data_IF_280485581144
#
_entry.id   IF_280485581144
#
_cell.length_a   1.000
_cell.length_b   1.000
_cell.length_c   1.000
_cell.angle_alpha   90.00
_cell.angle_beta   90.00
_cell.angle_gamma   90.00
#
_symmetry.space_group_name_H-M   'P 1'
#
loop_
_entity.id
_entity.type
_entity.pdbx_description
1 polymer ?
#
# COMPACT_ATOMS: atom_id res chain seq x y z
N UNK A 1 -10.09 -49.68 15.39
CA UNK A 1 -10.64 -48.44 14.35
C UNK A 1 -10.87 -47.17 14.30
N UNK A 2 -9.72 -46.93 13.30
CA UNK A 2 -8.66 -45.67 13.30
C UNK A 2 -9.93 -44.82 12.37
N UNK A 3 -10.53 -43.69 12.54
CA UNK A 3 -11.65 -43.15 11.79
C UNK A 3 -10.38 -42.27 11.53
N UNK A 4 -10.17 -42.67 10.12
CA UNK A 4 -9.22 -41.25 9.03
C UNK A 4 -10.34 -40.61 9.11
N UNK A 5 -9.66 -39.04 9.35
CA UNK A 5 -10.00 -37.51 8.54
C UNK A 5 -9.62 -37.87 6.99
N UNK A 6 -10.62 -37.51 6.65
CA UNK A 6 -10.85 -37.38 5.40
C UNK A 6 -10.40 -35.53 4.36
N UNK A 7 -9.02 -35.91 3.57
CA UNK A 7 -8.65 -34.59 3.32
C UNK A 7 -9.64 -34.06 2.44
N UNK A 8 -10.25 -32.66 2.83
CA UNK A 8 -10.75 -32.34 1.80
C UNK A 8 -10.03 -31.77 0.30
N UNK A 9 -11.04 -32.03 -0.78
CA UNK A 9 -10.51 -31.69 -2.36
C UNK A 9 -10.35 -30.25 -2.08
N UNK A 10 -8.61 -29.96 -2.67
CA UNK A 10 -7.94 -28.21 -2.76
C UNK A 10 -8.70 -27.82 -3.59
N UNK A 11 -8.78 -28.42 -4.92
CA UNK A 11 -9.31 -27.74 -6.29
C UNK A 11 -10.41 -27.15 -5.96
N UNK A 12 -11.41 -27.93 -5.80
CA UNK A 12 -12.60 -26.84 -4.48
C UNK A 12 -12.48 -25.76 -4.41
N UNK A 13 -12.13 -25.85 -3.26
CA UNK A 13 -11.49 -24.76 -2.76
C UNK A 13 -10.88 -23.98 -3.23
N UNK A 14 -10.42 -24.11 -4.10
CA UNK A 14 -9.14 -23.29 -4.35
C UNK A 14 -10.01 -22.53 -5.80
N UNK A 15 -10.76 -22.96 -6.62
CA UNK A 15 -11.68 -22.07 -7.03
C UNK A 15 -13.00 -21.18 -6.38
N UNK A 16 -13.37 -22.11 -5.15
CA UNK A 16 -14.49 -21.14 -4.41
C UNK A 16 -13.32 -19.87 -3.82
N UNK A 17 -11.86 -19.74 -3.76
CA UNK A 17 -11.79 -18.79 -3.34
C UNK A 17 -11.00 -17.46 -4.07
N UNK A 18 -10.76 -18.04 -5.67
CA UNK A 18 -10.77 -17.49 -6.64
C UNK A 18 -11.59 -16.63 -7.00
N UNK A 19 -13.10 -17.16 -7.04
CA UNK A 19 -14.25 -16.40 -7.36
C UNK A 19 -14.33 -15.66 -6.11
N UNK A 20 -14.31 -15.89 -5.15
CA UNK A 20 -14.59 -14.95 -3.90
C UNK A 20 -13.39 -13.69 -4.08
N UNK A 21 -12.32 -13.77 -4.66
CA UNK A 21 -11.24 -13.20 -4.98
C UNK A 21 -11.34 -11.90 -5.78
N UNK A 22 -12.56 -12.41 -6.76
CA UNK A 22 -12.96 -11.75 -7.89
C UNK A 22 -13.12 -10.57 -7.78
N UNK A 23 -14.36 -10.50 -6.77
CA UNK A 23 -14.62 -9.45 -6.46
C UNK A 23 -13.89 -8.50 -5.39
N UNK A 24 -13.68 -7.33 -6.27
CA UNK A 24 -12.32 -6.51 -4.98
C UNK A 24 -13.10 -4.96 -5.27
N UNK A 25 -12.85 -4.52 -4.47
CA UNK A 25 -13.33 -2.90 -3.95
C UNK A 25 -12.81 -2.27 -4.98
N UNK A 26 -11.56 -2.61 -6.00
CA UNK A 26 -10.93 -1.88 -6.42
C UNK A 26 -11.84 -1.86 -8.50
N UNK A 27 -11.97 -3.36 -8.12
CA UNK A 27 -13.15 -3.71 -9.62
C UNK A 27 -14.16 -3.22 -9.83
N UNK A 28 -15.38 -2.86 -8.77
CA UNK A 28 -16.47 -2.46 -8.21
C UNK A 28 -16.24 -0.83 -8.55
N UNK A 29 -15.11 -0.17 -7.88
CA UNK A 29 -14.97 1.35 -8.46
C UNK A 29 -14.60 1.35 -10.15
N UNK A 30 -13.34 0.79 -10.52
CA UNK A 30 -13.49 0.69 -11.91
C UNK A 30 -14.50 0.51 -12.56
N UNK A 31 -15.57 0.10 -12.36
CA UNK A 31 -16.89 -0.76 -13.08
C UNK A 31 -17.95 0.46 -13.24
N UNK A 32 -18.14 1.16 -11.52
CA UNK A 32 -18.74 2.11 -11.61
C UNK A 32 -18.15 3.60 -12.51
N UNK A 33 -17.18 3.65 -12.66
CA UNK A 33 -16.00 4.88 -13.21
C UNK A 33 -16.17 4.17 -14.76
N UNK A 34 -16.56 3.05 -15.50
CA UNK A 34 -16.66 2.95 -16.63
C UNK A 34 -17.72 3.53 -17.50
N UNK A 35 -19.07 3.46 -16.41
CA UNK A 35 -20.36 3.80 -16.39
C UNK A 35 -20.68 5.38 -16.43
N UNK A 36 -19.88 6.26 -16.01
CA UNK A 36 -19.92 7.30 -16.52
C UNK A 36 -20.09 8.00 -17.04
N UNK A 37 -20.94 8.98 -17.61
CA UNK A 37 -21.24 9.66 -18.66
C UNK A 37 -19.56 10.71 -19.16
N UNK A 38 -19.37 10.35 -19.79
CA UNK A 38 -17.64 11.53 -20.12
C UNK A 38 -17.93 13.17 -20.77
N UNK A 39 -19.32 13.19 -21.13
CA UNK A 39 -19.95 14.47 -21.30
C UNK A 39 -20.49 15.32 -19.66
N UNK A 40 -20.69 14.66 -18.66
CA UNK A 40 -21.05 15.03 -17.85
C UNK A 40 -20.19 16.35 -16.94
N UNK A 41 -20.84 17.09 -16.12
CA UNK A 41 -20.20 18.21 -15.83
C UNK A 41 -19.71 18.42 -14.27
N UNK A 42 -20.77 17.35 -13.47
CA UNK A 42 -20.49 17.41 -12.19
C UNK A 42 -19.09 17.04 -11.99
N UNK A 43 -18.93 17.12 -10.81
CA UNK A 43 -17.75 17.27 -10.29
C UNK A 43 -17.56 15.42 -9.50
N UNK A 44 -16.54 14.87 -9.66
CA UNK A 44 -16.73 13.45 -9.03
C UNK A 44 -15.72 13.88 -7.94
N UNK A 45 -16.40 13.07 -6.57
CA UNK A 45 -15.66 12.85 -5.73
C UNK A 45 -15.50 11.18 -5.12
N UNK A 46 -13.65 11.14 -5.50
CA UNK A 46 -13.38 9.97 -5.28
C UNK A 46 -13.23 9.77 -3.86
N UNK A 47 -14.26 8.94 -3.14
CA UNK A 47 -14.17 8.64 -2.11
C UNK A 47 -13.40 6.88 -1.40
N UNK A 48 -13.24 5.99 -2.64
CA UNK A 48 -12.67 4.77 -2.84
C UNK A 48 -11.59 5.12 -3.51
N UNK A 49 -10.77 5.93 -3.25
CA UNK A 49 -9.38 5.89 -3.67
C UNK A 49 -8.44 6.35 -2.30
N UNK A 50 -7.67 4.58 -2.13
CA UNK A 50 -6.79 4.52 -0.90
C UNK A 50 -5.47 5.21 -0.50
N UNK A 51 -5.03 5.85 -2.39
CA UNK A 51 -3.47 6.59 -2.33
C UNK A 51 -4.07 8.35 -2.15
N UNK A 52 -3.73 9.08 -1.10
CA UNK A 52 -3.97 10.03 -0.56
C UNK A 52 -2.94 11.23 -1.53
N UNK A 53 -1.71 10.32 -2.40
CA UNK A 53 -1.36 11.75 -3.40
C UNK A 53 -1.49 12.15 -4.63
N UNK A 54 -2.83 11.12 -5.23
CA UNK A 54 -3.96 11.43 -6.01
C UNK A 54 -4.98 13.14 -5.46
N UNK A 55 -4.26 13.71 -4.64
CA UNK A 55 -5.10 15.10 -3.79
C UNK A 55 -4.29 16.40 -3.98
N UNK A 56 -3.47 17.04 -4.44
CA UNK A 56 -2.44 18.23 -4.73
C UNK A 56 -2.56 18.47 -3.05
N UNK A 57 -3.59 18.18 -1.97
CA UNK A 57 -3.66 18.95 -0.53
C UNK A 57 -2.81 17.84 -0.18
N UNK A 58 -2.20 16.83 -0.31
CA UNK A 58 -1.56 15.41 0.16
C UNK A 58 -0.38 15.47 -0.54
N UNK A 59 0.48 16.73 0.03
CA UNK A 59 1.87 16.62 -0.34
C UNK A 59 3.21 16.13 0.84
N UNK A 60 3.98 15.84 0.28
CA UNK A 60 5.21 15.27 0.95
C UNK A 60 5.52 16.34 2.21
N UNK A 61 5.85 16.28 3.16
CA UNK A 61 6.82 17.32 3.76
C UNK A 61 8.00 17.97 3.02
N UNK A 62 8.51 19.40 2.92
CA UNK A 62 9.55 19.73 2.71
C UNK A 62 10.79 19.19 3.20
N UNK A 63 10.64 19.19 4.68
CA UNK A 63 12.04 18.70 5.10
C UNK A 63 12.06 17.04 4.54
N UNK A 64 11.09 16.15 4.43
CA UNK A 64 11.53 14.80 3.50
C UNK A 64 12.17 14.74 2.05
N UNK A 65 11.85 16.06 1.42
CA UNK A 65 12.43 16.20 0.07
C UNK A 65 14.00 16.96 0.15
N UNK A 66 13.79 17.54 1.37
CA UNK A 66 15.47 18.06 1.66
C UNK A 66 16.55 16.95 1.81
N UNK A 67 15.62 15.77 3.07
CA UNK A 67 16.29 14.91 3.46
C UNK A 67 16.92 13.82 2.56
N UNK A 68 15.99 13.76 1.36
CA UNK A 68 16.12 12.41 0.27
C UNK A 68 17.29 13.54 -1.10
N UNK A 69 17.44 14.61 -0.71
CA UNK A 69 18.66 14.96 -1.43
C UNK A 69 20.06 15.02 -1.19
N UNK A 70 19.94 15.27 0.10
CA UNK A 70 21.21 15.50 1.37
C UNK A 70 21.36 13.86 1.29
N UNK A 71 20.38 12.85 1.80
CA UNK A 71 20.68 11.37 1.28
C UNK A 71 21.68 11.00 0.02
N UNK A 72 21.20 11.17 -1.33
CA UNK A 72 21.53 11.40 -2.41
C UNK A 72 23.28 12.05 -2.72
N UNK A 73 22.99 13.37 -2.64
CA UNK A 73 24.39 14.07 -2.51
C UNK A 73 25.72 13.51 -1.99
N UNK A 74 25.24 13.04 -0.59
CA UNK A 74 25.91 12.30 0.40
C UNK A 74 27.13 11.05 -0.05
N UNK A 75 26.47 10.87 -1.37
CA UNK A 75 26.67 9.30 -1.92
C UNK A 75 26.57 8.20 -0.52
N UNK A 76 26.31 8.32 0.86
CA UNK A 76 26.49 7.63 1.65
C UNK A 76 25.71 6.40 1.66
N UNK A 77 24.86 6.46 1.12
CA UNK A 77 23.76 4.88 1.30
C UNK A 77 23.53 4.49 -0.17
N UNK A 78 24.23 4.74 -1.36
CA UNK A 78 24.01 4.02 -2.22
C UNK A 78 24.82 2.34 -2.36
N UNK A 79 24.89 1.70 -1.24
CA UNK A 79 25.73 0.57 -1.08
C UNK A 79 24.06 -0.48 -0.47
N UNK A 80 24.68 -1.64 -0.05
CA UNK A 80 23.27 -2.49 -0.10
C UNK A 80 23.46 -2.49 1.94
N UNK A 81 22.01 -2.44 2.04
CA UNK A 81 21.82 -2.09 3.45
C UNK A 81 21.19 -3.50 3.91
N UNK A 82 21.72 -3.74 5.44
CA UNK A 82 21.04 -5.02 5.86
C UNK A 82 19.08 -5.80 5.65
N UNK A 83 19.62 -6.98 5.83
CA UNK A 83 18.67 -7.15 5.29
C UNK A 83 16.56 -6.38 6.64
N UNK A 84 17.25 -5.71 7.27
CA UNK A 84 16.02 -5.52 7.98
C UNK A 84 16.82 -3.86 8.20
N UNK A 85 17.28 -3.07 6.99
CA UNK A 85 17.33 -1.72 6.59
C UNK A 85 18.50 -1.28 7.62
N UNK A 86 18.77 0.15 7.80
CA UNK A 86 19.88 0.70 8.34
C UNK A 86 19.55 0.89 9.46
N UNK A 87 20.62 0.87 10.36
CA UNK A 87 20.23 1.05 11.69
C UNK A 87 19.86 2.40 12.39
N UNK A 88 20.42 3.65 11.64
CA UNK A 88 19.97 5.19 11.89
C UNK A 88 18.45 4.96 11.58
N UNK A 89 17.60 4.63 10.53
CA UNK A 89 16.45 4.56 10.60
C UNK A 89 15.67 3.94 11.70
N UNK A 90 15.88 2.51 12.11
CA UNK A 90 14.83 1.78 12.96
C UNK A 90 15.59 2.34 14.25
N UNK A 91 16.35 3.18 14.80
CA UNK A 91 16.52 4.27 16.26
C UNK A 91 16.41 5.53 16.22
N UNK A 92 15.64 5.59 15.05
CA UNK A 92 15.10 7.32 15.25
C UNK A 92 13.62 7.06 16.24
N UNK A 93 12.66 6.54 16.17
CA UNK A 93 11.89 6.42 16.81
C UNK A 93 12.20 6.11 18.23
N UNK A 94 13.23 5.45 18.62
CA UNK A 94 13.74 5.40 20.10
C UNK A 94 14.03 6.05 20.62
N UNK A 95 14.39 7.48 20.32
CA UNK A 95 15.45 8.15 20.92
C UNK A 95 14.35 9.79 20.75
N UNK A 96 13.34 9.82 20.56
CA UNK A 96 12.63 11.18 20.71
C UNK A 96 12.04 11.32 22.26
N UNK A 97 12.14 10.41 22.83
CA UNK A 97 11.26 9.49 24.31
C UNK A 97 11.83 10.09 25.58
N UNK A 98 13.55 10.32 25.56
CA UNK A 98 14.82 10.24 26.21
C UNK A 98 15.09 11.99 26.34
N UNK A 99 14.51 12.21 26.16
CA UNK A 99 14.87 13.99 26.29
C UNK A 99 13.90 14.73 26.80
N UNK A 100 13.30 14.38 28.04
CA UNK A 100 12.34 15.49 29.02
C UNK A 100 13.08 15.75 30.00
#
# INVERSE_FOLDING_TARGET
MENGRKGGDYRDTAEQLNAAASMTVRGVVEALMKKLDKEESRCMIHLGQGDPSAFPCFQTTPLAEDAMVDALCSAKFNCYSSSVGILQARRFHIIRESTG
#
